data_IF_633353070657
#
_entry.id   IF_633353070657
#
_cell.length_a   1.000
_cell.length_b   1.000
_cell.length_c   1.000
_cell.angle_alpha   90.00
_cell.angle_beta   90.00
_cell.angle_gamma   90.00
#
_symmetry.space_group_name_H-M   'P 1'
#
loop_
_entity.id
_entity.type
_entity.pdbx_description
1 polymer ?
#
# COMPACT_ATOMS: atom_id res chain seq x y z
N UNK A 1 -11.69 10.38 -15.14
CA UNK A 1 -11.94 10.20 -13.92
C UNK A 1 -11.85 11.29 -13.13
N UNK A 2 -12.41 12.14 -12.24
CA UNK A 2 -12.03 13.02 -11.59
C UNK A 2 -11.59 13.05 -10.26
N UNK A 3 -10.60 13.94 -9.57
CA UNK A 3 -10.21 14.04 -8.65
C UNK A 3 -10.89 13.21 -7.54
N UNK A 4 -12.11 13.59 -7.39
CA UNK A 4 -13.09 12.88 -6.52
C UNK A 4 -13.69 11.68 -6.44
N UNK A 5 -14.09 11.03 -7.90
CA UNK A 5 -14.21 9.65 -7.96
C UNK A 5 -13.28 9.13 -7.77
N UNK A 6 -12.01 9.49 -7.86
CA UNK A 6 -10.80 8.47 -7.86
C UNK A 6 -10.25 8.67 -6.23
N UNK A 7 -10.67 9.57 -5.31
CA UNK A 7 -10.52 10.07 -4.03
C UNK A 7 -11.65 8.73 -3.19
N UNK A 8 -13.07 8.68 -4.02
CA UNK A 8 -13.98 7.98 -3.25
C UNK A 8 -13.28 6.66 -3.32
N UNK A 9 -12.80 6.01 -4.25
CA UNK A 9 -12.45 4.63 -4.71
C UNK A 9 -11.15 4.36 -3.90
N UNK A 10 -10.62 5.25 -3.54
CA UNK A 10 -8.98 4.83 -2.79
C UNK A 10 -9.71 4.86 -1.39
N UNK A 11 -10.71 5.85 -0.79
CA UNK A 11 -10.80 5.34 0.46
C UNK A 11 -11.77 4.29 0.51
N UNK A 12 -12.64 3.48 -0.21
CA UNK A 12 -13.03 2.62 -0.42
C UNK A 12 -12.41 1.18 -0.32
N UNK A 13 -11.58 0.68 -1.62
CA UNK A 13 -10.35 0.17 -1.39
C UNK A 13 -9.36 -0.23 -0.03
N UNK A 14 -9.27 0.81 0.51
CA UNK A 14 -8.35 0.86 2.07
C UNK A 14 -9.41 0.61 3.10
N UNK A 15 -10.86 0.71 3.00
CA UNK A 15 -11.82 0.17 3.99
C UNK A 15 -12.18 -1.30 4.06
N UNK A 16 -12.03 -1.81 2.78
CA UNK A 16 -12.67 -3.17 2.36
C UNK A 16 -11.34 -3.81 1.89
N UNK A 17 -10.55 -3.46 2.23
CA UNK A 17 -9.04 -4.08 2.28
C UNK A 17 -8.34 -4.38 3.85
N UNK A 18 -8.76 -3.77 4.97
CA UNK A 18 -8.30 -3.63 6.18
C UNK A 18 -7.11 -2.63 5.86
N UNK A 19 -6.78 -1.65 5.25
CA UNK A 19 -5.70 -0.82 5.58
C UNK A 19 -5.85 0.48 6.22
N UNK A 20 -5.24 0.78 7.05
CA UNK A 20 -5.77 2.00 8.05
C UNK A 20 -4.82 3.08 7.08
N UNK A 21 -6.02 4.03 7.49
CA UNK A 21 -5.43 5.42 6.89
C UNK A 21 -4.93 6.09 8.11
N UNK A 22 -3.61 6.45 7.95
CA UNK A 22 -2.82 7.40 9.02
C UNK A 22 -3.49 8.72 8.81
N UNK A 23 -3.28 9.54 8.11
CA UNK A 23 -3.24 10.81 7.43
C UNK A 23 -4.01 11.08 6.25
N UNK A 24 -4.80 11.97 5.63
CA UNK A 24 -5.53 12.15 4.51
C UNK A 24 -6.03 13.55 4.24
N UNK A 25 -5.29 14.24 3.02
CA UNK A 25 -5.21 15.18 2.31
C UNK A 25 -5.75 15.38 1.51
N UNK A 26 -6.90 15.66 1.33
CA UNK A 26 -7.80 15.84 0.22
C UNK A 26 -7.66 17.20 -0.97
N UNK A 27 -6.83 18.10 -0.08
CA UNK A 27 -6.39 19.01 -0.93
C UNK A 27 -4.99 18.83 -1.54
N UNK A 28 -4.07 18.86 -0.42
CA UNK A 28 -2.42 18.36 -1.47
C UNK A 28 -2.52 16.94 -2.27
N UNK A 29 -3.60 16.26 -2.26
CA UNK A 29 -3.69 14.47 -2.45
C UNK A 29 -3.24 13.66 -2.07
N UNK A 30 -2.84 13.36 -1.45
CA UNK A 30 -1.80 12.76 0.09
C UNK A 30 -2.77 11.83 0.67
N UNK A 31 -2.42 10.52 0.65
CA UNK A 31 -3.01 9.89 1.86
C UNK A 31 -1.51 8.69 2.37
N UNK A 32 -1.51 8.95 3.43
CA UNK A 32 -1.01 7.89 4.17
C UNK A 32 -1.42 6.62 4.82
N UNK A 33 -1.22 5.94 4.60
CA UNK A 33 -1.55 4.61 4.94
C UNK A 33 -1.18 3.21 5.11
N UNK A 34 -1.33 2.53 6.24
CA UNK A 34 -0.55 1.33 6.47
C UNK A 34 -1.28 -0.01 6.52
N UNK A 35 -0.62 -1.19 6.45
CA UNK A 35 -1.42 -2.58 6.36
C UNK A 35 -0.86 -3.20 7.63
N UNK A 36 -1.54 -3.68 8.44
CA UNK A 36 -0.36 -4.87 9.13
C UNK A 36 0.47 -5.88 8.77
N UNK A 37 -0.54 -6.32 8.11
CA UNK A 37 0.15 -7.88 7.09
C UNK A 37 -0.01 -7.91 5.67
N UNK A 38 1.12 -7.92 5.14
CA UNK A 38 1.32 -7.79 3.65
C UNK A 38 1.84 -9.54 3.17
N UNK A 39 1.23 -10.02 2.79
CA UNK A 39 0.89 -11.73 2.80
C UNK A 39 2.74 -11.71 1.30
N UNK A 40 2.92 -13.07 1.38
CA UNK A 40 4.00 -13.53 0.57
C UNK A 40 3.95 -12.75 -1.15
N UNK A 41 2.71 -13.14 -1.68
CA UNK A 41 2.74 -12.27 -2.98
C UNK A 41 3.25 -10.75 -2.93
N UNK A 42 2.73 -10.14 -2.45
CA UNK A 42 3.02 -8.51 -2.24
C UNK A 42 4.59 -7.65 -2.11
N UNK A 43 5.40 -8.70 -1.55
CA UNK A 43 6.70 -8.51 -0.88
C UNK A 43 7.80 -9.51 -0.70
N UNK A 44 8.79 -9.86 -1.64
CA UNK A 44 9.82 -10.59 -1.01
C UNK A 44 11.11 -10.27 -0.43
N UNK A 45 10.70 -11.02 0.87
CA UNK A 45 11.62 -10.44 1.72
C UNK A 45 12.89 -11.62 2.27
N UNK A 46 13.20 -12.32 1.11
CA UNK A 46 13.76 -13.51 1.18
C UNK A 46 13.64 -14.64 2.01
N UNK A 47 14.47 -15.95 1.99
CA UNK A 47 14.35 -16.80 3.08
C UNK A 47 15.50 -16.55 4.41
N UNK A 48 15.16 -17.11 5.66
CA UNK A 48 15.74 -16.98 6.79
C UNK A 48 15.49 -18.15 7.78
N UNK A 49 16.48 -18.62 8.78
CA UNK A 49 16.53 -19.13 9.77
C UNK A 49 15.10 -18.82 11.02
N UNK A 50 14.92 -17.92 10.91
CA UNK A 50 14.51 -17.00 12.04
C UNK A 50 13.20 -16.88 11.68
N UNK A 51 12.38 -17.04 13.28
CA UNK A 51 10.76 -17.21 12.63
C UNK A 51 10.35 -15.51 12.48
N UNK A 52 9.08 -15.62 11.36
CA UNK A 52 8.52 -13.90 11.19
C UNK A 52 7.32 -13.83 12.21
N UNK A 53 7.24 -12.63 12.89
CA UNK A 53 6.35 -11.74 13.71
C UNK A 53 5.39 -11.24 12.93
N UNK A 54 5.28 -10.88 11.69
CA UNK A 54 4.68 -9.69 11.23
C UNK A 54 5.56 -9.08 9.40
N UNK A 55 4.63 -8.61 9.05
CA UNK A 55 5.21 -7.80 7.30
C UNK A 55 4.78 -6.84 7.36
N UNK A 56 4.37 -5.64 8.15
CA UNK A 56 4.18 -4.53 8.16
C UNK A 56 4.49 -3.69 6.47
N UNK A 57 3.76 -2.99 5.88
CA UNK A 57 3.43 -2.40 4.96
C UNK A 57 3.47 -0.92 5.25
N UNK A 58 4.10 0.24 4.47
CA UNK A 58 3.53 1.50 5.24
C UNK A 58 3.38 2.15 3.08
N UNK A 59 2.25 2.44 2.93
CA UNK A 59 1.83 3.26 1.76
C UNK A 59 1.27 5.21 1.81
N UNK A 60 2.15 5.20 0.26
CA UNK A 60 1.97 6.58 -0.17
C UNK A 60 1.33 6.93 -1.25
N UNK A 61 0.22 7.20 -1.43
CA UNK A 61 -0.70 7.41 -2.10
C UNK A 61 -0.45 9.07 -2.59
N UNK A 62 -0.38 9.49 -4.27
CA UNK A 62 -0.23 11.13 -4.32
C UNK A 62 -1.45 10.91 -5.25
N UNK A 63 -2.04 12.01 -5.19
CA UNK A 63 -3.52 11.98 -6.58
C UNK A 63 -3.73 13.33 -7.15
N UNK A 64 -3.11 13.50 -8.01
CA UNK A 64 -2.91 14.77 -8.89
C UNK A 64 -3.93 15.00 -9.95
N UNK A 65 -4.32 16.01 -9.98
CA UNK A 65 -5.30 16.36 -11.45
C UNK A 65 -5.00 17.16 -12.25
N UNK A 66 -5.06 16.29 -13.21
CA UNK A 66 -4.58 16.63 -14.86
C UNK A 66 -5.24 17.65 -15.44
N UNK A 67 -4.90 18.26 -16.91
CA UNK A 67 -5.81 18.97 -17.92
C UNK A 67 -7.01 17.91 -18.32
N UNK A 68 -6.81 17.01 -18.36
CA UNK A 68 -7.24 15.30 -19.03
C UNK A 68 -7.82 14.49 -18.43
N UNK A 69 -7.71 14.84 -16.52
CA UNK A 69 -7.88 12.89 -15.99
C UNK A 69 -7.07 13.46 -14.36
N UNK A 70 -7.25 12.65 -13.74
CA UNK A 70 -6.07 12.16 -12.53
C UNK A 70 -5.26 11.56 -12.61
N UNK A 71 -3.68 11.73 -12.27
CA UNK A 71 -2.88 10.97 -11.98
C UNK A 71 -2.80 10.39 -10.77
N UNK A 72 -2.43 9.31 -10.51
CA UNK A 72 -2.61 8.39 -9.15
C UNK A 72 -0.61 7.65 -9.33
N UNK A 73 -0.29 8.38 -8.02
CA UNK A 73 0.93 7.33 -7.76
C UNK A 73 1.07 6.83 -6.39
N UNK A 74 1.19 5.27 -6.57
CA UNK A 74 1.73 4.90 -4.89
C UNK A 74 2.51 3.98 -4.82
N UNK A 75 3.02 4.28 -3.90
CA UNK A 75 4.72 3.88 -3.41
C UNK A 75 4.15 2.95 -2.35
N UNK A 76 4.84 1.48 -2.27
CA UNK A 76 4.43 0.72 -1.31
C UNK A 76 6.29 0.91 -0.21
N UNK A 77 6.40 0.40 1.09
CA UNK A 77 7.55 -0.28 1.89
C UNK A 77 7.02 -1.16 2.29
N UNK A 78 8.00 -2.22 2.59
CA UNK A 78 7.52 -3.37 2.87
C UNK A 78 8.49 -3.72 3.71
N UNK A 79 8.68 -4.62 5.07
CA UNK A 79 9.28 -5.03 5.84
C UNK A 79 8.63 -5.81 6.85
N UNK A 80 9.89 -7.26 6.97
CA UNK A 80 9.63 -8.05 8.25
C UNK A 80 10.74 -7.81 9.46
N UNK A 81 9.24 -8.43 10.76
CA UNK A 81 9.76 -8.43 11.78
C UNK A 81 9.86 -9.75 11.77
N UNK A 82 11.57 -10.24 11.96
CA UNK A 82 11.78 -11.55 12.15
C UNK A 82 12.22 -11.79 14.18
N UNK A 83 12.45 -13.15 14.90
CA UNK A 83 12.87 -13.00 15.98
C UNK A 83 13.81 -14.23 15.65
N UNK A 84 14.40 -14.49 16.42
CA UNK A 84 15.36 -15.30 16.68
C UNK A 84 16.26 -15.57 17.84
N UNK A 85 16.05 -16.73 18.86
CA UNK A 85 17.00 -16.38 20.48
C UNK A 85 16.38 -15.29 21.41
N UNK A 86 15.11 -14.89 21.46
CA UNK A 86 14.94 -13.47 21.90
C UNK A 86 15.24 -12.23 21.39
N UNK A 87 15.98 -12.60 20.39
CA UNK A 87 16.08 -10.98 19.45
C UNK A 87 15.61 -10.56 18.61
N UNK A 88 14.81 -9.71 18.66
CA UNK A 88 13.83 -9.61 17.15
C UNK A 88 14.89 -7.90 16.54
N UNK A 89 14.64 -8.16 15.05
CA UNK A 89 15.11 -7.44 14.08
C UNK A 89 13.76 -6.97 12.84
N UNK A 90 14.02 -5.65 12.15
CA UNK A 90 13.74 -5.53 10.93
C UNK A 90 14.25 -5.79 9.70
N UNK A 91 13.75 -6.36 9.11
CA UNK A 91 14.81 -6.45 7.62
C UNK A 91 13.48 -5.64 6.74
N UNK A 92 14.42 -4.95 5.34
CA UNK A 92 13.66 -4.29 4.40
C UNK A 92 13.42 -5.60 3.74
N UNK A 93 11.85 -5.66 2.87
CA UNK A 93 11.68 -6.50 1.64
C UNK A 93 11.81 -5.55 0.79
N UNK A 94 11.30 -6.04 -0.50
CA UNK A 94 11.71 -5.82 -1.57
C UNK A 94 9.69 -6.25 -2.48
N UNK A 95 9.30 -4.88 -3.05
CA UNK A 95 8.01 -5.11 -3.12
C UNK A 95 7.89 -5.49 -4.52
N UNK A 96 6.54 -6.22 -4.76
CA UNK A 96 6.63 -7.49 -6.06
C UNK A 96 5.74 -6.49 -7.26
N UNK A 97 5.01 -5.45 -6.90
CA UNK A 97 4.40 -4.51 -7.31
C UNK A 97 2.25 -4.76 -6.97
N UNK A 98 2.21 -6.42 -6.81
CA UNK A 98 1.35 -6.50 -6.02
C UNK A 98 0.42 -5.19 -5.40
N UNK A 99 0.37 -4.93 -4.30
CA UNK A 99 -0.12 -4.02 -4.04
C UNK A 99 -0.56 -3.00 -4.41
N UNK A 100 0.44 -2.32 -4.97
CA UNK A 100 0.25 -1.36 -5.66
C UNK A 100 -0.35 -1.23 -6.76
N UNK A 101 -0.29 -2.13 -7.58
CA UNK A 101 -1.50 -2.83 -8.60
C UNK A 101 -3.04 -3.14 -8.81
N UNK A 102 -3.04 -3.48 -7.25
CA UNK A 102 -4.50 -3.75 -6.71
C UNK A 102 -4.85 -2.15 -6.64
N UNK A 103 -4.19 -1.42 -5.68
CA UNK A 103 -5.30 -0.04 -5.76
C UNK A 103 -5.59 0.66 -6.51
N UNK A 104 -4.35 0.26 -8.00
CA UNK A 104 -4.53 1.29 -9.26
C UNK A 104 -5.45 0.83 -10.13
N UNK A 105 -5.62 -0.74 -9.81
CA UNK A 105 -6.76 -1.36 -10.63
C UNK A 105 -8.23 -1.37 -9.76
N UNK A 106 -8.19 -1.19 -8.74
CA UNK A 106 -9.49 -0.54 -7.86
C UNK A 106 -10.12 0.43 -8.46
N UNK A 107 -8.88 1.75 -8.80
CA UNK A 107 -9.39 2.84 -9.43
C UNK A 107 -9.59 2.97 -10.61
N UNK A 108 -8.96 2.28 -11.66
CA UNK A 108 -9.23 2.02 -13.14
C UNK A 108 -10.68 1.82 -13.44
N UNK A 109 -10.94 2.42 -14.64
CA UNK A 109 -12.32 2.22 -15.05
C UNK A 109 -12.33 0.44 -15.72
N UNK A 110 -13.16 0.00 -14.79
CA UNK A 110 -13.53 -1.67 -15.51
C UNK A 110 -14.45 -1.40 -16.92
N UNK A 111 -13.45 -1.72 -18.10
CA UNK A 111 -14.08 -1.87 -19.27
C UNK A 111 -14.35 -3.49 -18.97
N UNK A 112 -15.77 -4.10 -19.24
CA UNK A 112 -16.38 -5.76 -19.48
C UNK A 112 -17.11 -4.58 -19.73
#
# INVERSE_FOLDING_TARGET
MTKDEVWSRLLQFFTSNNIQIKTIEKVSGVIYAERAYADASMADCGQDFAAELGRPANLNVFVKPLSSGTEVTVNASFEVIRTFDRTTWTAQCYSTGVLENLILNSIAQSHT
#
